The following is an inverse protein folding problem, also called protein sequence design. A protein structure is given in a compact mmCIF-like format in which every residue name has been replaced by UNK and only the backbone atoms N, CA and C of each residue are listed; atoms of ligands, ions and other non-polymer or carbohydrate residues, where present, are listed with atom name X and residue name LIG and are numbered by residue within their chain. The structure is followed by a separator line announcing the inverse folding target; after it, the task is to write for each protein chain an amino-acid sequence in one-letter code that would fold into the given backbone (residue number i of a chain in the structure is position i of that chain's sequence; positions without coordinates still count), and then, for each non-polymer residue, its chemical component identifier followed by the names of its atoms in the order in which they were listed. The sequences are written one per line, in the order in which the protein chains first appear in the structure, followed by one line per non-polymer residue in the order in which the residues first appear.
data_IF_992592900090
#
_entry.id   IF_992592900090
#
_cell.length_a   1.000
_cell.length_b   1.000
_cell.length_c   1.000
_cell.angle_alpha   90.00
_cell.angle_beta   90.00
_cell.angle_gamma   90.00
#
_symmetry.space_group_name_H-M   'P 1'
#
loop_
_entity.id
_entity.type
_entity.pdbx_description
1 polymer ?
#
# COMPACT_ATOMS: atom_id res chain seq x y z
N UNK A 1 18.02 1.12 0.70
CA UNK A 1 17.37 0.99 -0.21
C UNK A 1 17.09 -0.07 -1.69
N UNK A 2 16.12 -0.13 -1.52
CA UNK A 2 15.44 -1.87 -1.54
C UNK A 2 14.85 -1.32 -3.36
N UNK A 3 14.78 -1.88 -4.50
CA UNK A 3 14.20 -2.24 -5.25
C UNK A 3 13.25 -2.63 -5.51
N UNK A 4 11.74 -2.17 -5.89
CA UNK A 4 10.55 -3.25 -6.15
C UNK A 4 10.10 -2.84 -7.32
N UNK A 5 9.74 -3.90 -7.81
CA UNK A 5 8.76 -3.66 -9.13
C UNK A 5 7.17 -3.34 -8.57
N UNK A 6 6.43 -3.02 -8.94
CA UNK A 6 5.02 -2.55 -8.72
C UNK A 6 4.56 -2.25 -10.74
N UNK A 7 3.06 -3.24 -10.67
CA UNK A 7 2.44 -3.21 -11.88
C UNK A 7 0.98 -2.43 -11.20
N UNK A 8 0.19 -2.32 -12.28
CA UNK A 8 -1.77 -1.96 -11.98
C UNK A 8 -2.03 -3.22 -11.21
N UNK A 9 -2.29 -3.84 -11.53
CA UNK A 9 -2.75 -5.20 -10.64
C UNK A 9 -1.72 -5.26 -9.72
N UNK A 10 -0.64 -4.93 -8.99
CA UNK A 10 -0.07 -5.05 -7.55
C UNK A 10 -1.07 -4.05 -7.37
N UNK A 11 -0.82 -2.65 -7.64
CA UNK A 11 -1.62 -1.42 -6.57
C UNK A 11 -2.48 -1.97 -6.58
N UNK A 12 -3.71 -2.61 -7.52
CA UNK A 12 -5.26 -2.83 -7.32
C UNK A 12 -5.34 -3.95 -6.53
N UNK A 13 -4.49 -5.36 -6.25
CA UNK A 13 -4.54 -5.72 -5.82
C UNK A 13 -4.78 -5.32 -4.22
N UNK A 14 -3.73 -5.19 -3.89
CA UNK A 14 -3.75 -4.01 -2.73
C UNK A 14 -4.75 -3.54 -1.78
N UNK A 15 -5.23 -2.71 -3.05
CA UNK A 15 -6.13 -1.40 -2.52
C UNK A 15 -8.00 -2.84 -2.53
N UNK A 16 -7.98 -3.63 -2.99
CA UNK A 16 -9.23 -4.63 -3.14
C UNK A 16 -8.87 -5.40 -1.31
N UNK A 17 -7.48 -5.49 -1.04
CA UNK A 17 -7.62 -6.27 0.08
C UNK A 17 -7.98 -5.14 1.54
N UNK A 18 -9.16 -4.71 1.38
CA UNK A 18 -9.83 -4.08 2.56
C UNK A 18 -8.67 -3.85 3.79
N UNK A 19 -8.46 -5.06 4.64
CA UNK A 19 -8.21 -5.28 5.39
C UNK A 19 -6.60 -4.32 5.67
N UNK A 20 -5.71 -5.42 4.15
CA UNK A 20 -4.38 -4.52 4.21
C UNK A 20 -4.22 -3.62 3.97
N UNK A 21 -4.99 -2.91 3.25
CA UNK A 21 -5.41 -1.10 2.74
C UNK A 21 -5.97 -0.66 4.08
N UNK A 22 -6.63 -0.93 4.73
CA UNK A 22 -7.31 -0.11 5.67
C UNK A 22 -6.04 -0.08 7.00
N UNK A 23 -5.44 -1.50 7.34
CA UNK A 23 -4.42 -1.21 8.38
C UNK A 23 -3.04 -0.18 7.93
N UNK A 24 -2.78 -0.35 6.16
CA UNK A 24 -2.00 0.75 6.26
C UNK A 24 -1.99 1.58 6.04
N UNK A 25 -3.14 2.18 6.12
CA UNK A 25 -3.74 3.80 5.91
C UNK A 25 -3.72 4.37 7.13
N UNK A 26 -4.12 3.24 7.90
CA UNK A 26 -4.37 3.42 9.71
C UNK A 26 -2.85 4.02 10.49
N UNK A 27 -1.65 3.28 9.88
CA UNK A 27 -0.49 3.64 9.90
C UNK A 27 0.03 4.37 9.37
N UNK A 28 -0.36 4.35 8.30
CA UNK A 28 0.11 6.12 7.09
C UNK A 28 -0.18 7.19 8.39
N UNK A 29 -1.62 7.17 8.43
CA UNK A 29 -2.24 7.95 9.34
C UNK A 29 -1.66 8.60 10.55
N UNK A 30 -1.48 7.63 11.22
CA UNK A 30 -0.74 7.48 12.58
C UNK A 30 0.76 8.07 12.48
N UNK A 31 1.50 8.05 11.51
CA UNK A 31 2.63 8.13 11.28
C UNK A 31 2.44 10.08 10.66
N UNK A 32 1.21 10.46 9.99
CA UNK A 32 1.37 12.39 9.34
C UNK A 32 1.00 12.62 11.32
N UNK A 33 0.28 12.08 12.27
CA UNK A 33 0.15 12.32 13.68
C UNK A 33 1.67 12.70 14.28
N UNK A 34 2.54 12.96 13.75
CA UNK A 34 3.68 13.28 14.37
C UNK A 34 4.18 13.62 15.92
N UNK A 35 2.78 14.41 16.92
CA UNK A 35 3.04 15.07 17.49
C UNK A 35 1.82 14.31 18.06
N UNK A 36 1.25 13.59 17.76
CA UNK A 36 0.17 12.50 18.72
C UNK A 36 -0.71 13.53 19.39
N UNK A 37 -1.01 14.40 18.84
CA UNK A 37 -1.66 15.57 19.48
C UNK A 37 -3.64 15.26 18.92
N UNK A 38 -3.44 14.06 18.08
CA UNK A 38 -5.05 14.11 17.97
C UNK A 38 -5.10 14.63 16.75
N UNK A 39 -5.27 15.92 16.60
CA UNK A 39 -5.17 17.09 15.80
C UNK A 39 -5.54 16.49 14.04
N UNK A 40 -4.67 15.87 13.80
CA UNK A 40 -5.17 14.80 12.32
C UNK A 40 -6.29 13.93 12.64
N UNK A 41 -6.28 13.40 13.82
CA UNK A 41 -7.63 12.66 13.37
C UNK A 41 -8.61 13.97 13.83
N UNK A 42 -9.22 14.97 14.34
CA UNK A 42 -10.00 15.77 14.76
C UNK A 42 -10.22 16.96 13.74
N UNK A 43 -9.55 17.27 12.68
CA UNK A 43 -9.17 17.64 10.79
C UNK A 43 -9.92 16.90 10.13
N UNK A 44 -9.15 16.05 10.34
CA UNK A 44 -8.97 14.76 8.70
C UNK A 44 -10.13 13.50 9.21
N UNK A 45 -11.22 13.28 8.20
CA UNK A 45 -12.29 12.39 8.70
C UNK A 45 -11.27 10.40 8.06
N UNK A 46 -11.21 9.46 9.02
CA UNK A 46 -9.90 8.89 8.07
C UNK A 46 -11.03 8.03 6.88
N UNK A 47 -12.13 7.70 7.04
CA UNK A 47 -12.62 7.19 6.53
C UNK A 47 -13.00 7.88 4.78
N UNK A 48 -12.69 9.32 5.07
CA UNK A 48 -13.07 10.10 4.06
C UNK A 48 -11.49 9.96 3.02
N UNK A 49 -10.72 10.01 4.06
CA UNK A 49 -9.23 9.95 3.98
C UNK A 49 -8.76 8.66 2.97
N UNK A 50 -8.74 7.89 3.69
CA UNK A 50 -9.36 6.01 3.18
C UNK A 50 -9.89 5.90 1.87
N UNK A 51 -11.15 6.95 1.38
CA UNK A 51 -11.75 6.37 0.56
C UNK A 51 -11.06 7.49 -0.87
N UNK A 52 -10.26 8.65 -0.69
CA UNK A 52 -10.07 9.47 -1.83
C UNK A 52 -8.39 8.96 -1.92
N UNK A 53 -7.44 8.46 -1.12
CA UNK A 53 -6.85 7.75 -1.03
C UNK A 53 -7.18 5.89 -2.03
N UNK A 54 -7.71 5.10 -2.04
CA UNK A 54 -8.41 4.53 -2.53
C UNK A 54 -8.67 4.57 -3.93
N UNK A 55 -9.11 5.91 -4.07
CA UNK A 55 -9.54 6.26 -5.74
C UNK A 55 -8.19 6.90 -6.36
N UNK A 56 -7.70 7.47 -5.78
CA UNK A 56 -6.27 8.13 -6.39
C UNK A 56 -5.30 6.52 -6.76
N UNK A 57 -5.01 5.57 -5.77
CA UNK A 57 -4.49 3.98 -6.11
C UNK A 57 -5.03 3.52 -7.13
N UNK A 58 -6.34 3.52 -7.26
CA UNK A 58 -7.20 2.80 -8.15
C UNK A 58 -6.82 3.97 -9.59
N UNK A 59 -7.07 4.92 -9.63
CA UNK A 59 -6.42 5.54 -10.59
C UNK A 59 -5.23 5.47 -11.14
N UNK A 60 -3.65 5.62 -10.44
CA UNK A 60 -2.70 4.75 -10.66
C UNK A 60 -2.79 3.71 -11.15
N UNK A 61 -3.62 2.37 -10.70
CA UNK A 61 -3.38 1.21 -11.27
C UNK A 61 -3.87 1.21 -12.79
N UNK A 62 -4.92 1.62 -12.83
CA UNK A 62 -5.16 2.34 -14.05
C UNK A 62 -4.30 2.76 -15.08
N UNK A 63 -3.98 3.46 -14.67
CA UNK A 63 -3.01 4.69 -15.59
C UNK A 63 -1.31 3.72 -15.92
N UNK A 64 -1.31 2.99 -15.04
CA UNK A 64 -0.22 1.59 -14.78
C UNK A 64 -0.58 0.76 -15.94
N UNK A 65 -1.52 0.18 -15.82
CA UNK A 65 -2.11 -0.95 -16.72
C UNK A 65 -0.73 -1.99 -16.33
N UNK A 66 -0.60 -2.37 -17.80
CA UNK A 66 0.38 -3.54 -17.95
C UNK A 66 2.02 -2.76 -17.63
N UNK A 67 2.60 -1.81 -17.45
CA UNK A 67 3.62 -1.04 -17.64
C UNK A 67 4.24 -1.02 -16.45
N UNK A 68 4.74 -2.43 -15.89
CA UNK A 68 5.58 -2.12 -14.52
C UNK A 68 6.60 -0.63 -14.28
N UNK A 69 6.77 -0.23 -13.09
CA UNK A 69 7.51 0.55 -12.85
C UNK A 69 8.62 0.25 -11.63
N UNK A 70 9.51 0.51 -11.95
CA UNK A 70 10.80 -0.19 -11.34
C UNK A 70 10.92 1.18 -9.49
N UNK A 71 10.58 0.91 -8.58
CA UNK A 71 10.55 1.96 -7.23
C UNK A 71 11.93 1.81 -6.75
N UNK A 72 12.28 2.70 -5.83
CA UNK A 72 13.79 2.93 -5.09
C UNK A 72 12.53 3.32 -3.46
N UNK A 73 12.72 1.83 -2.71
CA UNK A 73 12.24 2.35 -1.31
C UNK A 73 13.34 2.31 -0.24
N UNK A 74 12.89 3.54 0.43
CA UNK A 74 14.07 3.33 1.72
C UNK A 74 13.36 2.20 2.40
N UNK A 75 14.54 1.50 3.62
CA UNK A 75 14.44 0.85 4.44
C UNK A 75 13.39 0.66 5.67
N UNK A 76 13.57 1.91 5.71
CA UNK A 76 13.24 2.55 7.33
C UNK A 76 12.39 2.40 7.30
N UNK A 77 11.34 3.11 6.36
CA UNK A 77 9.70 3.35 6.58
C UNK A 77 8.67 2.60 6.79
N UNK A 78 8.61 1.95 8.02
CA UNK A 78 7.39 1.19 8.24
C UNK A 78 6.20 1.35 7.85
N UNK A 79 5.97 2.69 7.84
CA UNK A 79 4.73 3.20 6.88
C UNK A 79 4.36 3.14 5.70
N UNK A 80 5.22 2.76 4.68
CA UNK A 80 5.62 2.48 3.44
C UNK A 80 4.70 1.67 2.79
N UNK A 81 3.31 2.16 2.73
CA UNK A 81 2.04 1.11 1.95
C UNK A 81 2.67 0.50 0.46
N UNK A 82 2.92 1.09 -0.72
CA UNK A 82 3.70 0.74 -1.46
C UNK A 82 4.61 -0.70 -0.70
N UNK A 83 5.58 -0.72 -0.29
CA UNK A 83 6.31 -1.56 0.13
C UNK A 83 5.42 -2.70 0.70
N UNK A 84 4.45 -2.57 1.40
CA UNK A 84 3.53 -3.86 1.61
C UNK A 84 2.47 -4.54 0.78
N UNK A 85 2.29 -3.70 -0.04
CA UNK A 85 1.46 -4.17 -1.71
C UNK A 85 2.76 -5.14 -1.87
N UNK A 86 4.00 -5.04 -2.34
CA UNK A 86 4.66 -5.45 -2.76
C UNK A 86 5.11 -6.83 -1.98
N UNK A 87 5.22 -6.90 -0.83
CA UNK A 87 5.46 -7.90 0.07
C UNK A 87 4.17 -8.65 -0.50
N UNK A 88 3.23 -8.33 -0.32
CA UNK A 88 1.51 -9.03 -0.05
C UNK A 88 1.73 -9.98 -1.68
N UNK A 89 1.98 -9.29 -2.43
CA UNK A 89 2.04 -10.01 -4.04
C UNK A 89 3.21 -10.91 -3.82
N UNK A 90 4.26 -10.41 -3.39
CA UNK A 90 5.35 -11.56 -3.01
C UNK A 90 5.29 -12.74 -2.25
N UNK A 91 4.52 -12.50 -1.24
CA UNK A 91 4.09 -13.84 -0.60
C UNK A 91 2.93 -14.70 -1.09
N UNK A 92 1.84 -14.26 -1.80
CA UNK A 92 0.86 -15.09 -2.29
C UNK A 92 1.83 -15.59 -4.09
N UNK A 93 3.63 -15.43 -4.42
CA UNK A 93 4.01 -16.26 -5.44
C UNK A 93 4.68 -17.40 -4.23
N UNK A 94 4.93 -17.31 -2.86
CA UNK A 94 5.44 -18.24 -2.92
C UNK A 94 4.64 -19.31 -2.40
N UNK A 95 3.18 -19.32 -2.07
CA UNK A 95 2.22 -20.30 -1.68
C UNK A 95 2.16 -21.45 -2.55
N UNK A 96 2.49 -20.75 -4.36
CA UNK A 96 2.26 -21.83 -5.23
C UNK A 96 3.55 -22.52 -5.69
N UNK A 97 4.19 -22.81 -4.59
CA UNK A 97 5.47 -23.55 -4.84
C UNK A 97 5.66 -24.95 -3.77
N UNK A 98 4.69 -25.24 -3.08
CA UNK A 98 4.82 -25.99 -2.12
C UNK A 98 4.04 -27.59 -1.95
N UNK A 99 3.84 -27.82 -3.20
CA UNK A 99 3.20 -29.43 -3.66
C UNK A 99 3.89 -29.52 -4.90
N UNK A 100 5.09 -30.35 -4.58
CA UNK A 100 5.40 -31.19 -6.15
C UNK A 100 6.62 -31.37 -5.71
N UNK A 101 7.17 -32.78 -5.02
CA UNK A 101 7.84 -33.91 -4.34
C UNK A 101 7.76 -34.66 -3.50
#
# INVERSE_FOLDING_TARGET
MRVVIIDGSTVKNFVTDEEHFNKSMDESFAALDLNEDGVCRNTIDPQEFKSEMKKILLAIADGLGSCPIQMALEDDDRSNFLKKAADLEAAKLVVNHGGGS
#
